data_IF_564803855459
#
_entry.id   IF_564803855459
#
_cell.length_a   1.000
_cell.length_b   1.000
_cell.length_c   1.000
_cell.angle_alpha   90.00
_cell.angle_beta   90.00
_cell.angle_gamma   90.00
#
_symmetry.space_group_name_H-M   'P 1'
#
loop_
_entity.id
_entity.type
_entity.pdbx_description
1 polymer ?
#
# COMPACT_ATOMS: atom_id res chain seq x y z
N UNK A 1 -47.95 -42.62 31.38
CA UNK A 1 -47.05 -42.61 31.03
C UNK A 1 -46.14 -42.30 29.60
N UNK A 2 -46.01 -40.80 29.13
CA UNK A 2 -45.20 -40.51 28.71
C UNK A 2 -44.01 -39.91 27.55
N UNK A 3 -42.87 -41.60 27.74
CA UNK A 3 -41.85 -41.03 27.67
C UNK A 3 -41.64 -39.71 26.33
N UNK A 4 -41.41 -38.52 26.79
CA UNK A 4 -40.76 -37.51 25.87
C UNK A 4 -38.96 -38.08 26.08
N UNK A 5 -38.60 -38.49 24.66
CA UNK A 5 -37.52 -38.44 24.64
C UNK A 5 -36.38 -37.97 24.75
N UNK A 6 -35.64 -37.18 25.85
CA UNK A 6 -34.57 -36.75 26.26
C UNK A 6 -33.43 -36.03 24.97
N UNK A 7 -33.24 -35.54 24.53
CA UNK A 7 -32.50 -35.18 23.63
C UNK A 7 -31.12 -35.41 23.85
N UNK A 8 -30.76 -36.55 23.27
CA UNK A 8 -29.26 -36.99 23.03
C UNK A 8 -28.26 -36.48 22.16
N UNK A 9 -28.41 -35.46 21.58
CA UNK A 9 -27.68 -34.68 20.54
C UNK A 9 -26.67 -33.90 21.02
N UNK A 10 -26.87 -32.67 22.50
CA UNK A 10 -25.98 -31.75 22.40
C UNK A 10 -24.81 -32.00 23.05
N UNK A 11 -24.43 -33.92 23.24
CA UNK A 11 -23.47 -34.04 24.68
C UNK A 11 -22.15 -34.65 23.22
N UNK A 12 -22.33 -34.19 22.00
CA UNK A 12 -20.80 -35.28 21.20
C UNK A 12 -20.32 -33.44 20.23
N UNK A 13 -20.83 -32.67 19.93
CA UNK A 13 -20.58 -31.27 19.42
C UNK A 13 -19.64 -30.62 20.65
N UNK A 14 -19.63 -30.54 21.40
CA UNK A 14 -19.26 -29.69 22.51
C UNK A 14 -17.69 -30.59 22.71
N UNK A 15 -17.38 -32.13 22.70
CA UNK A 15 -16.03 -32.60 22.69
C UNK A 15 -15.22 -32.62 22.33
N UNK A 16 -15.73 -32.05 20.22
CA UNK A 16 -14.82 -32.10 19.37
C UNK A 16 -14.44 -30.57 19.45
N UNK A 17 -15.52 -29.67 19.87
CA UNK A 17 -14.40 -28.32 19.69
C UNK A 17 -13.58 -28.33 20.80
N UNK A 18 -13.68 -28.77 21.78
CA UNK A 18 -12.74 -29.04 22.84
C UNK A 18 -11.36 -28.59 22.06
N UNK A 19 -11.13 -29.20 21.39
CA UNK A 19 -9.82 -29.45 20.79
C UNK A 19 -9.28 -28.14 19.80
N UNK A 20 -10.26 -27.74 19.62
CA UNK A 20 -9.96 -26.27 18.36
C UNK A 20 -9.61 -25.48 19.19
N UNK A 21 -8.82 -24.64 19.06
CA UNK A 21 -8.59 -22.94 19.69
C UNK A 21 -9.75 -22.28 19.74
N UNK A 22 -10.27 -21.40 20.53
CA UNK A 22 -11.52 -20.63 21.05
C UNK A 22 -11.46 -19.74 19.44
N UNK A 23 -10.09 -18.95 19.37
CA UNK A 23 -10.36 -18.10 18.47
C UNK A 23 -10.82 -18.16 17.02
N UNK A 24 -10.58 -19.50 16.41
CA UNK A 24 -10.80 -19.99 15.37
C UNK A 24 -12.39 -20.69 15.64
N UNK A 25 -12.93 -20.56 16.06
CA UNK A 25 -14.50 -21.40 16.74
C UNK A 25 -15.00 -20.22 15.63
N UNK A 26 -15.43 -19.21 15.75
CA UNK A 26 -15.89 -18.03 14.97
C UNK A 26 -15.84 -18.06 13.21
N UNK A 27 -14.26 -18.77 12.73
CA UNK A 27 -14.11 -18.86 11.26
C UNK A 27 -14.45 -20.21 11.05
N UNK A 28 -14.62 -21.05 11.59
CA UNK A 28 -15.07 -22.37 10.78
C UNK A 28 -15.99 -22.34 9.94
N UNK A 29 -15.27 -22.85 8.67
CA UNK A 29 -16.60 -22.80 7.58
C UNK A 29 -17.33 -23.58 7.86
N UNK A 30 -18.90 -23.67 7.57
CA UNK A 30 -20.02 -23.96 7.12
C UNK A 30 -19.78 -25.23 6.11
N UNK A 31 -18.41 -25.20 5.45
CA UNK A 31 -18.41 -26.73 4.10
C UNK A 31 -17.34 -26.97 5.04
N UNK A 32 -16.94 -28.71 4.20
CA UNK A 32 -15.76 -29.48 5.07
C UNK A 32 -14.54 -28.76 4.02
N UNK A 33 -13.32 -28.98 5.07
CA UNK A 33 -12.20 -28.81 4.52
C UNK A 33 -11.99 -29.82 4.26
N UNK A 34 -11.08 -29.75 2.97
CA UNK A 34 -10.30 -30.95 2.11
C UNK A 34 -8.58 -30.87 2.59
N UNK A 35 -7.92 -31.73 1.83
CA UNK A 35 -6.74 -31.64 2.36
C UNK A 35 -5.97 -30.42 1.11
N UNK A 36 -5.41 -29.34 1.96
CA UNK A 36 -4.51 -28.67 0.56
C UNK A 36 -4.99 -27.15 1.37
N UNK A 37 -4.20 -26.32 1.26
CA UNK A 37 -4.06 -24.91 1.27
C UNK A 37 -5.53 -24.08 0.70
N UNK A 38 -5.73 -23.03 1.60
CA UNK A 38 -6.78 -22.15 1.63
C UNK A 38 -7.16 -21.76 0.21
N UNK A 39 -6.43 -21.70 -0.67
CA UNK A 39 -6.40 -21.10 -2.07
C UNK A 39 -6.62 -22.82 -2.96
N UNK A 40 -6.20 -23.63 -2.61
CA UNK A 40 -6.50 -24.56 -3.36
C UNK A 40 -7.22 -26.26 -3.13
N UNK A 41 -8.02 -25.47 -2.39
CA UNK A 41 -9.22 -26.32 -1.98
C UNK A 41 -9.73 -27.59 -3.44
N UNK A 42 -9.95 -28.50 -3.24
CA UNK A 42 -10.77 -29.04 -4.20
C UNK A 42 -11.93 -29.39 -5.10
N UNK A 43 -12.17 -28.91 -6.36
CA UNK A 43 -13.20 -28.88 -6.87
C UNK A 43 -14.38 -29.67 -6.62
N UNK A 44 -15.37 -29.57 -6.33
CA UNK A 44 -16.67 -30.58 -6.57
C UNK A 44 -16.70 -31.73 -7.27
N UNK A 45 -16.27 -31.64 -8.49
CA UNK A 45 -16.36 -33.12 -9.63
C UNK A 45 -14.73 -33.23 -8.67
N UNK A 46 -13.73 -32.83 -8.23
CA UNK A 46 -12.35 -33.87 -7.78
C UNK A 46 -13.25 -34.41 -6.60
N UNK A 47 -14.02 -33.71 -5.65
CA UNK A 47 -13.85 -34.96 -4.28
C UNK A 47 -14.93 -36.00 -4.63
N UNK A 48 -15.88 -35.82 -5.52
CA UNK A 48 -17.28 -36.83 -5.95
C UNK A 48 -16.11 -37.97 -6.73
N UNK A 49 -15.19 -37.59 -7.70
CA UNK A 49 -15.05 -38.70 -8.40
C UNK A 49 -13.03 -39.29 -7.94
N UNK A 50 -12.98 -38.43 -7.22
CA UNK A 50 -11.94 -39.66 -6.26
C UNK A 50 -12.51 -39.73 -5.14
N UNK A 51 -13.79 -39.72 -4.37
CA UNK A 51 -14.46 -39.92 -3.18
C UNK A 51 -13.66 -39.51 -1.84
N UNK A 52 -13.15 -38.38 -2.12
CA UNK A 52 -11.72 -37.22 -1.09
C UNK A 52 -13.23 -37.45 0.36
N UNK A 53 -11.97 -37.63 1.24
CA UNK A 53 -12.47 -37.56 2.69
C UNK A 53 -11.98 -36.44 3.06
N UNK A 54 -12.75 -35.36 3.90
CA UNK A 54 -12.81 -34.43 4.21
C UNK A 54 -11.87 -34.19 5.79
N UNK A 55 -10.96 -33.21 5.77
CA UNK A 55 -10.30 -33.08 6.69
C UNK A 55 -10.98 -33.48 8.66
N UNK A 56 -10.40 -34.21 9.34
CA UNK A 56 -11.21 -34.24 10.52
C UNK A 56 -11.02 -33.26 11.61
N UNK A 57 -11.65 -32.57 12.24
CA UNK A 57 -11.86 -31.47 12.59
C UNK A 57 -10.38 -31.63 14.38
N UNK A 58 -10.24 -30.38 14.30
CA UNK A 58 -9.48 -30.69 15.83
C UNK A 58 -8.07 -31.70 14.55
N UNK A 59 -7.90 -32.45 13.80
CA UNK A 59 -6.12 -32.55 13.31
C UNK A 59 -5.34 -31.90 13.03
N UNK A 60 -4.43 -32.08 12.79
CA UNK A 60 -3.15 -31.24 12.24
C UNK A 60 -2.89 -30.27 11.19
N UNK A 61 -4.10 -31.06 10.41
CA UNK A 61 -4.02 -30.61 9.37
C UNK A 61 -5.02 -29.82 8.86
N UNK A 62 -6.17 -29.98 9.55
CA UNK A 62 -7.23 -29.32 9.47
C UNK A 62 -6.55 -27.81 10.48
N UNK A 63 -6.25 -27.72 11.69
CA UNK A 63 -5.78 -26.61 12.40
C UNK A 63 -4.76 -25.87 11.81
N UNK A 64 -4.03 -26.22 10.78
CA UNK A 64 -2.46 -25.83 10.06
C UNK A 64 -3.82 -24.91 8.45
N UNK A 65 -4.76 -25.69 7.99
CA UNK A 65 -5.40 -24.90 7.23
C UNK A 65 -6.60 -23.69 8.36
N UNK A 66 -7.15 -23.85 9.69
CA UNK A 66 -8.00 -22.57 10.08
C UNK A 66 -7.00 -21.62 10.34
N UNK A 67 -5.61 -22.46 10.66
CA UNK A 67 -4.34 -20.96 10.95
C UNK A 67 -4.33 -20.00 9.79
N UNK A 68 -4.26 -20.73 8.29
CA UNK A 68 -4.38 -19.96 7.14
C UNK A 68 -5.53 -18.84 7.17
N UNK A 69 -6.45 -19.55 6.98
CA UNK A 69 -8.12 -18.51 7.53
C UNK A 69 -7.99 -17.52 8.21
N UNK A 70 -7.51 -17.71 9.50
CA UNK A 70 -7.45 -16.56 10.63
C UNK A 70 -6.30 -15.94 10.16
N UNK A 71 -5.25 -16.24 9.13
CA UNK A 71 -4.59 -14.84 8.83
C UNK A 71 -4.45 -14.17 7.74
N UNK A 72 -5.97 -14.44 6.94
CA UNK A 72 -6.72 -14.16 6.13
C UNK A 72 -7.57 -13.46 6.39
N UNK A 73 -8.28 -13.58 7.85
CA UNK A 73 -9.15 -13.17 8.49
C UNK A 73 -8.55 -11.88 9.53
N UNK A 74 -7.48 -11.66 9.84
CA UNK A 74 -6.76 -10.81 10.54
C UNK A 74 -6.12 -9.85 9.17
N UNK A 75 -5.88 -10.32 8.23
CA UNK A 75 -5.07 -9.21 7.69
C UNK A 75 -6.25 -8.56 6.57
N UNK A 76 -7.58 -8.94 6.99
CA UNK A 76 -9.14 -8.71 6.03
C UNK A 76 -9.32 -7.32 7.04
N UNK A 77 -9.15 -7.81 8.47
CA UNK A 77 -9.45 -6.80 9.36
C UNK A 77 -8.74 -5.91 9.79
N UNK A 78 -7.18 -5.60 9.73
CA UNK A 78 -6.50 -4.78 9.46
C UNK A 78 -6.87 -3.76 8.36
N UNK A 79 -7.04 -4.02 7.08
CA UNK A 79 -7.27 -3.93 6.00
C UNK A 79 -8.24 -2.96 6.20
N UNK A 80 -9.42 -3.65 6.56
CA UNK A 80 -11.06 -2.63 7.13
C UNK A 80 -10.10 -1.57 7.78
N UNK A 81 -9.27 -2.16 9.11
CA UNK A 81 -9.28 -0.83 10.27
C UNK A 81 -9.05 0.52 9.78
N UNK A 82 -7.86 -0.01 8.70
CA UNK A 82 -6.52 1.36 7.51
C UNK A 82 -7.79 2.17 7.14
N UNK A 83 -8.48 1.13 6.14
CA UNK A 83 -9.50 1.79 5.31
C UNK A 83 -10.54 2.87 5.97
N UNK A 84 -10.93 2.82 7.48
CA UNK A 84 -11.62 3.94 8.51
C UNK A 84 -10.85 4.46 8.49
N UNK A 85 -9.52 4.39 9.04
CA UNK A 85 -8.67 5.35 9.70
C UNK A 85 -8.07 6.32 8.38
N UNK A 86 -8.37 5.88 6.91
CA UNK A 86 -7.83 6.68 5.94
C UNK A 86 -9.28 7.50 5.76
N UNK A 87 -10.23 6.94 5.86
CA UNK A 87 -11.44 7.56 5.91
C UNK A 87 -11.64 8.78 6.27
N UNK A 88 -11.54 8.47 8.04
CA UNK A 88 -10.74 9.78 8.85
C UNK A 88 -10.30 10.79 8.78
N UNK A 89 -9.03 10.63 8.35
CA UNK A 89 -7.93 11.05 8.34
C UNK A 89 -8.26 12.07 7.12
N UNK A 90 -8.82 11.39 5.66
CA UNK A 90 -8.95 12.72 4.57
C UNK A 90 -10.25 12.97 4.52
N UNK A 91 -11.55 12.41 5.36
CA UNK A 91 -12.47 13.26 5.63
C UNK A 91 -13.40 12.96 4.19
N UNK A 92 -13.38 11.92 3.61
CA UNK A 92 -13.72 11.02 2.24
C UNK A 92 -14.45 9.78 2.54
N UNK A 93 -15.13 9.76 1.26
CA UNK A 93 -15.46 8.17 1.09
C UNK A 93 -14.10 6.33 1.20
N UNK A 94 -14.19 5.81 1.72
CA UNK A 94 -13.03 4.47 1.71
C UNK A 94 -12.26 4.42 0.28
N UNK A 95 -13.25 4.57 -0.68
CA UNK A 95 -12.32 4.46 -2.12
C UNK A 95 -11.25 5.09 -2.40
N UNK A 96 -11.77 6.45 -1.98
CA UNK A 96 -11.46 7.86 -2.24
C UNK A 96 -10.10 8.61 -0.93
N UNK A 97 -10.04 7.57 0.02
CA UNK A 97 -9.41 7.86 1.12
C UNK A 97 -7.78 7.02 0.62
N UNK A 98 -8.16 5.84 0.47
CA UNK A 98 -7.07 5.05 -0.01
C UNK A 98 -6.63 5.39 -1.13
N UNK A 99 -7.32 5.40 -2.59
CA UNK A 99 -6.37 6.72 -3.27
C UNK A 99 -5.51 7.92 -3.06
N UNK A 100 -6.24 8.58 -2.10
CA UNK A 100 -5.20 9.97 -1.09
C UNK A 100 -4.07 9.36 -0.63
N UNK A 101 -4.17 8.10 0.03
CA UNK A 101 -3.28 7.76 1.17
C UNK A 101 -2.12 7.30 0.25
N UNK A 102 -2.61 6.30 -1.03
CA UNK A 102 -1.61 6.02 -1.89
C UNK A 102 -1.09 6.97 -2.90
N UNK A 103 -1.18 8.26 -3.35
CA UNK A 103 -0.90 9.28 -3.83
C UNK A 103 0.00 9.88 -2.95
N UNK A 104 -0.64 10.09 -1.61
CA UNK A 104 0.32 10.92 -0.61
C UNK A 104 1.48 9.78 -0.25
N UNK A 105 1.61 8.39 -0.23
CA UNK A 105 2.69 7.70 0.07
C UNK A 105 3.65 7.72 -1.48
N UNK A 106 3.22 7.68 -2.25
CA UNK A 106 4.39 7.83 -3.37
C UNK A 106 4.98 9.21 -3.63
N UNK A 107 4.02 10.22 -3.53
CA UNK A 107 4.42 11.46 -3.67
C UNK A 107 6.19 11.61 -2.46
N UNK A 108 5.35 11.53 -1.73
CA UNK A 108 7.03 11.50 -0.40
C UNK A 108 7.59 10.38 -1.05
N UNK A 109 7.25 9.44 -1.29
CA UNK A 109 8.50 8.25 -1.65
C UNK A 109 9.38 8.95 -3.04
N UNK A 110 8.67 9.70 -4.04
CA UNK A 110 9.25 10.87 -5.19
C UNK A 110 10.34 11.74 -4.51
N UNK A 111 9.17 12.09 -3.74
CA UNK A 111 10.58 13.52 -3.08
C UNK A 111 11.88 13.06 -2.47
N UNK A 112 11.28 12.22 -1.33
CA UNK A 112 12.85 11.52 -0.56
C UNK A 112 13.84 11.28 -2.14
N UNK A 113 13.78 10.39 -2.45
CA UNK A 113 14.40 9.60 -4.25
C UNK A 113 14.94 11.44 -4.36
N UNK A 114 14.48 11.78 -4.82
CA UNK A 114 14.69 12.89 -5.55
C UNK A 114 15.22 13.83 -4.94
N UNK A 115 15.22 14.12 -3.59
CA UNK A 115 15.81 15.00 -2.34
C UNK A 115 17.26 14.10 -2.60
N UNK A 116 17.45 13.03 -2.35
CA UNK A 116 18.80 11.90 -2.29
C UNK A 116 19.70 12.08 -3.59
N UNK A 117 19.05 11.83 -4.71
CA UNK A 117 19.55 12.04 -6.01
C UNK A 117 20.23 13.53 -6.06
N UNK A 118 19.19 14.53 -5.74
CA UNK A 118 19.89 16.00 -5.96
C UNK A 118 21.13 16.55 -4.90
N UNK A 119 20.78 15.91 -3.73
CA UNK A 119 22.05 16.17 -2.74
C UNK A 119 23.17 15.46 -3.28
N UNK A 120 23.07 14.07 -3.66
CA UNK A 120 24.59 13.22 -4.18
C UNK A 120 24.88 14.33 -5.31
N UNK A 121 24.31 14.73 -5.90
CA UNK A 121 24.95 15.81 -7.23
C UNK A 121 25.22 16.87 -6.85
N UNK A 122 25.17 17.84 -5.62
CA UNK A 122 25.73 18.31 -4.74
C UNK A 122 26.50 18.40 -4.17
N UNK A 123 26.92 16.60 -3.57
CA UNK A 123 28.09 16.33 -2.71
C UNK A 123 29.35 16.51 -3.90
N UNK A 124 28.99 15.30 -4.78
CA UNK A 124 29.73 15.55 -5.91
C UNK A 124 30.60 16.50 -6.41
N UNK A 125 29.47 17.91 -6.66
CA UNK A 125 29.98 18.92 -7.71
C UNK A 125 31.02 19.69 -6.02
N UNK A 126 30.94 19.76 -4.93
CA UNK A 126 31.83 20.43 -3.70
C UNK A 126 32.64 19.73 -3.25
N UNK A 127 32.58 18.74 -4.41
CA UNK A 127 34.01 18.12 -3.89
C UNK A 127 35.32 19.29 -4.72
N UNK A 128 36.70 19.22 -4.21
CA UNK A 128 37.68 20.29 -4.65
C UNK A 128 38.06 18.95 -5.83
N UNK A 129 39.03 19.66 -6.83
CA UNK A 129 39.26 19.02 -8.69
C UNK A 129 40.47 17.78 -8.15
N UNK A 130 40.32 16.82 -7.93
CA UNK A 130 41.71 15.76 -8.39
C UNK A 130 42.88 16.31 -8.26
N UNK A 131 43.93 16.51 -7.40
CA UNK A 131 45.29 16.89 -7.30
C UNK A 131 45.94 16.27 -8.95
N UNK A 132 46.58 16.64 -9.53
CA UNK A 132 47.29 16.53 -10.97
C UNK A 132 48.38 15.49 -10.13
N UNK A 133 48.02 14.23 -10.39
CA UNK A 133 48.81 12.90 -10.01
C UNK A 133 50.12 13.31 -10.62
N UNK A 134 51.71 13.14 -9.85
CA UNK A 134 52.65 13.65 -10.63
C UNK A 134 52.92 11.72 -11.70
N UNK A 135 53.00 12.07 -12.97
CA UNK A 135 52.93 10.60 -13.81
C UNK A 135 54.78 10.70 -13.79
N UNK A 136 54.86 9.89 -13.00
CA UNK A 136 55.93 9.17 -12.62
C UNK A 136 57.01 8.04 -14.10
N UNK A 137 57.45 9.19 -14.97
CA UNK A 137 57.78 8.10 -15.98
C UNK A 137 58.86 7.87 -15.59
N UNK A 138 59.18 6.47 -15.30
CA UNK A 138 60.38 5.95 -14.99
C UNK A 138 60.27 4.71 -15.85
N UNK A 139 60.77 5.02 -17.09
CA UNK A 139 61.56 4.13 -18.01
C UNK A 139 62.36 3.15 -17.88
N UNK A 140 62.33 1.58 -16.90
CA UNK A 140 63.28 1.05 -16.10
C UNK A 140 63.29 -0.16 -16.43
N UNK A 141 63.51 -0.61 -16.99
CA UNK A 141 63.81 -2.41 -17.50
C UNK A 141 64.52 -2.96 -16.05
N UNK A 142 63.57 -3.93 -15.21
CA UNK A 142 63.83 -4.84 -14.21
C UNK A 142 63.14 -6.04 -14.95
N UNK A 143 64.55 -7.27 -14.88
CA UNK A 143 64.53 -8.38 -15.24
C UNK A 143 63.44 -9.40 -14.33
N UNK A 144 62.80 -10.57 -15.15
CA UNK A 144 62.40 -11.73 -14.67
C UNK A 144 63.43 -11.97 -13.01
N UNK A 145 62.53 -12.62 -12.10
CA UNK A 145 63.08 -13.21 -11.31
C UNK A 145 61.87 -14.11 -10.35
N UNK A 146 61.35 -15.23 -10.86
CA UNK A 146 60.47 -16.37 -10.04
C UNK A 146 60.92 -16.62 -8.88
N UNK A 147 60.05 -16.55 -7.51
CA UNK A 147 60.43 -17.08 -6.50
C UNK A 147 58.55 -17.25 -5.94
N UNK A 148 58.74 -18.40 -5.86
CA UNK A 148 57.38 -19.17 -5.59
C UNK A 148 57.11 -18.98 -3.84
N UNK A 149 56.16 -18.36 -3.21
CA UNK A 149 55.65 -18.17 -1.95
C UNK A 149 54.46 -18.09 -1.88
N UNK A 150 53.31 -19.15 -1.29
CA UNK A 150 51.70 -19.34 -1.35
C UNK A 150 51.57 -17.79 -0.77
N UNK A 151 50.29 -17.93 -1.17
CA UNK A 151 49.30 -16.68 -0.34
C UNK A 151 48.18 -17.56 -0.21
N UNK A 152 47.34 -17.73 1.00
CA UNK A 152 46.21 -18.21 0.52
C UNK A 152 44.72 -17.73 -0.22
N UNK A 153 43.79 -17.81 -0.98
CA UNK A 153 43.07 -17.31 -1.70
C UNK A 153 42.00 -17.10 -0.32
N UNK A 154 41.81 -15.80 0.60
CA UNK A 154 40.71 -15.74 1.18
C UNK A 154 40.22 -14.92 0.14
N UNK A 155 39.06 -15.22 -0.48
CA UNK A 155 38.54 -14.10 -1.30
C UNK A 155 37.73 -13.91 -0.07
N UNK A 156 37.71 -12.99 0.33
CA UNK A 156 37.12 -11.71 1.13
C UNK A 156 36.59 -10.98 0.05
N UNK A 157 35.23 -11.06 -0.29
CA UNK A 157 34.69 -10.09 -1.40
C UNK A 157 34.48 -8.75 -1.06
N UNK A 158 35.54 -8.40 -0.93
CA UNK A 158 35.65 -6.37 -0.71
C UNK A 158 34.46 -5.96 -1.82
N UNK A 159 33.75 -5.45 -1.01
CA UNK A 159 32.54 -4.60 -1.27
C UNK A 159 32.79 -3.71 -2.49
N UNK A 160 31.88 -4.02 -3.34
CA UNK A 160 32.15 -2.92 -4.85
C UNK A 160 32.02 -1.73 -4.15
N UNK A 161 33.18 -0.89 -4.08
CA UNK A 161 33.10 0.30 -3.59
C UNK A 161 32.71 1.16 -5.24
N UNK A 162 31.12 1.30 -5.30
CA UNK A 162 30.45 1.73 -6.39
C UNK A 162 30.76 3.09 -6.45
N UNK A 163 30.96 3.33 -7.80
CA UNK A 163 32.11 4.80 -8.08
C UNK A 163 30.66 6.05 -7.93
N UNK A 164 30.81 7.43 -8.08
CA UNK A 164 30.12 8.40 -7.72
C UNK A 164 28.90 8.60 -8.58
N UNK A 165 29.18 7.91 -9.96
CA UNK A 165 28.63 7.84 -11.07
C UNK A 165 27.68 6.40 -11.42
N UNK A 166 28.08 5.18 -10.98
CA UNK A 166 26.90 4.44 -10.55
C UNK A 166 26.15 4.69 -9.23
N UNK A 167 26.37 5.02 -8.59
CA UNK A 167 25.24 6.20 -7.05
C UNK A 167 24.69 6.79 -7.88
N UNK A 168 24.71 7.79 -8.63
CA UNK A 168 24.09 8.76 -9.12
C UNK A 168 23.04 7.99 -10.20
N UNK A 169 23.33 6.96 -10.95
CA UNK A 169 22.73 6.14 -11.95
C UNK A 169 21.72 5.29 -11.18
N UNK A 170 22.09 4.40 -9.82
CA UNK A 170 20.90 3.89 -9.22
C UNK A 170 20.19 5.05 -8.63
N UNK A 171 20.16 6.22 -8.36
CA UNK A 171 19.51 7.38 -7.47
C UNK A 171 18.39 7.93 -8.72
N UNK A 172 19.31 7.94 -10.03
CA UNK A 172 18.51 8.32 -10.89
C UNK A 172 17.43 7.42 -11.35
N UNK A 173 17.62 6.27 -11.44
CA UNK A 173 16.31 5.02 -11.84
C UNK A 173 15.52 4.92 -10.75
N UNK A 174 16.00 5.39 -9.76
CA UNK A 174 14.86 5.03 -8.71
C UNK A 174 13.74 6.48 -8.54
N UNK A 175 14.36 7.41 -8.89
CA UNK A 175 13.46 8.81 -9.08
C UNK A 175 12.94 8.69 -10.41
N UNK A 176 12.92 7.92 -11.42
CA UNK A 176 12.31 7.84 -12.60
C UNK A 176 11.76 6.68 -12.16
N UNK A 177 11.64 5.51 -11.45
CA UNK A 177 10.31 4.59 -11.08
C UNK A 177 9.49 5.47 -10.00
N UNK A 178 10.26 6.06 -9.38
CA UNK A 178 8.50 6.91 -8.40
C UNK A 178 7.51 7.84 -9.22
N UNK A 179 8.70 8.53 -9.83
CA UNK A 179 7.87 9.36 -10.90
C UNK A 179 6.74 8.75 -11.54
N UNK A 180 7.21 8.13 -12.44
CA UNK A 180 6.30 7.00 -13.13
C UNK A 180 5.31 6.29 -12.34
N UNK A 181 5.46 6.00 -11.52
CA UNK A 181 4.40 5.45 -10.37
C UNK A 181 3.51 6.52 -9.67
N UNK A 182 4.00 8.10 -9.42
CA UNK A 182 3.11 8.92 -9.10
C UNK A 182 2.12 9.10 -10.49
N UNK A 183 2.63 9.22 -11.76
CA UNK A 183 1.87 9.92 -12.45
C UNK A 183 0.89 8.51 -13.46
N UNK A 184 1.30 7.14 -13.25
CA UNK A 184 0.58 6.15 -13.25
C UNK A 184 -0.84 6.27 -12.69
N UNK A 185 -0.77 6.58 -11.13
CA UNK A 185 -1.73 6.27 -9.78
C UNK A 185 -2.19 7.81 -10.28
N UNK A 186 -1.91 9.13 -10.45
CA UNK A 186 -3.14 10.19 -11.10
C UNK A 186 -3.90 9.60 -12.60
N UNK A 187 -3.00 8.99 -13.61
CA UNK A 187 -3.71 8.34 -14.51
C UNK A 187 -5.15 7.35 -14.38
N UNK A 188 -4.61 6.96 -12.97
CA UNK A 188 -6.14 5.72 -12.53
C UNK A 188 -7.03 6.79 -11.91
N UNK A 189 -6.39 7.72 -11.82
CA UNK A 189 -7.14 8.43 -10.58
C UNK A 189 -8.49 9.25 -10.95
N UNK A 190 -8.69 9.14 -12.97
CA UNK A 190 -9.64 9.21 -13.64
C UNK A 190 -11.17 8.54 -13.33
N UNK A 191 -10.86 7.29 -12.55
CA UNK A 191 -12.05 7.22 -12.09
C UNK A 191 -12.58 7.51 -10.30
N UNK A 192 -11.34 8.38 -9.98
CA UNK A 192 -12.00 8.82 -8.85
C UNK A 192 -12.23 10.33 -8.68
N UNK A 193 -12.04 10.75 -9.91
CA UNK A 193 -12.03 12.21 -10.55
C UNK A 193 -12.80 13.16 -9.24
N UNK A 194 -13.06 14.56 -8.59
CA UNK A 194 -13.84 15.25 -7.94
C UNK A 194 -13.79 16.21 -9.11
N UNK A 195 -14.52 15.73 -10.12
CA UNK A 195 -15.29 16.51 -10.77
C UNK A 195 -16.53 17.13 -10.29
N UNK A 196 -15.70 18.75 -9.21
CA UNK A 196 -16.93 19.64 -8.57
C UNK A 196 -16.01 19.11 -7.11
N UNK A 197 -14.69 19.78 -6.39
CA UNK A 197 -15.10 20.36 -5.11
C UNK A 197 -16.39 21.22 -4.68
N UNK A 198 -17.31 20.13 -4.14
CA UNK A 198 -18.82 20.92 -3.57
C UNK A 198 -17.76 21.74 -2.47
N UNK A 199 -17.58 23.04 -2.32
CA UNK A 199 -17.29 23.94 -1.41
C UNK A 199 -18.69 24.23 -0.80
N UNK A 200 -19.05 23.58 0.20
CA UNK A 200 -19.77 24.39 1.32
C UNK A 200 -20.47 25.51 0.96
N UNK A 201 -21.70 26.02 0.55
CA UNK A 201 -21.97 26.72 0.28
C UNK A 201 -22.18 28.20 1.64
N UNK A 202 -21.57 27.09 2.78
CA UNK A 202 -21.14 28.07 4.02
C UNK A 202 -19.68 28.30 4.20
N UNK A 203 -18.91 28.88 3.37
CA UNK A 203 -18.23 29.27 3.02
C UNK A 203 -18.18 30.42 3.86
N UNK A 204 -19.31 31.26 4.41
CA UNK A 204 -19.27 32.66 5.21
C UNK A 204 -18.04 32.23 6.44
N UNK A 205 -16.78 33.21 6.02
CA UNK A 205 -15.62 34.18 6.74
C UNK A 205 -14.69 32.76 6.94
N UNK A 206 -13.93 32.34 5.57
CA UNK A 206 -12.38 32.35 5.76
C UNK A 206 -11.85 33.88 5.90
N UNK A 207 -11.59 33.83 7.19
CA UNK A 207 -10.93 35.45 7.08
C UNK A 207 -9.53 35.35 6.68
N UNK A 208 -9.08 36.63 6.33
CA UNK A 208 -7.42 36.65 5.21
C UNK A 208 -6.36 36.87 6.55
N UNK A 209 -6.77 36.61 7.63
CA UNK A 209 -5.31 36.58 8.48
C UNK A 209 -5.20 35.66 8.98
N UNK A 210 -5.65 34.12 8.35
CA UNK A 210 -5.44 33.19 9.11
C UNK A 210 -5.02 31.73 7.69
N UNK A 211 -4.56 32.37 6.27
CA UNK A 211 -3.60 31.58 5.55
C UNK A 211 -2.93 32.42 4.88
N UNK A 212 -1.67 32.35 5.26
CA UNK A 212 -0.44 32.32 4.54
C UNK A 212 -0.75 32.05 2.87
N UNK A 213 -0.47 33.27 2.42
CA UNK A 213 -0.63 32.75 0.60
C UNK A 213 0.34 31.64 0.00
N UNK A 214 0.37 30.61 0.18
CA UNK A 214 0.53 30.05 -1.40
C UNK A 214 0.97 30.53 -2.27
N UNK A 215 -0.43 31.34 -2.63
CA UNK A 215 0.05 31.88 -3.87
C UNK A 215 0.58 33.07 -4.36
N UNK A 216 1.31 33.42 -3.43
CA UNK A 216 2.16 34.52 -3.25
C UNK A 216 3.59 34.42 -4.02
N UNK A 217 3.81 32.74 -3.46
CA UNK A 217 5.12 32.00 -4.05
C UNK A 217 5.28 31.90 -5.23
N UNK A 218 4.48 31.45 -5.99
CA UNK A 218 4.93 31.04 -7.07
C UNK A 218 4.28 31.84 -8.61
N UNK A 219 3.41 32.39 -8.76
CA UNK A 219 2.85 33.16 -9.29
C UNK A 219 1.91 32.66 -10.63
N UNK A 220 1.54 31.13 -10.24
CA UNK A 220 0.71 30.31 -10.39
C UNK A 220 -0.72 30.84 -10.66
N UNK A 221 -1.21 31.95 -11.30
CA UNK A 221 -2.74 32.42 -11.59
C UNK A 221 -3.52 31.26 -12.42
N UNK A 222 -3.92 30.01 -11.67
CA UNK A 222 -5.10 29.24 -12.18
C UNK A 222 -6.13 29.92 -11.62
N UNK A 223 -6.91 30.15 -13.43
CA UNK A 223 -8.17 30.85 -13.89
C UNK A 223 -8.98 29.82 -13.18
N UNK A 224 -9.51 29.83 -12.13
CA UNK A 224 -10.61 29.34 -11.35
C UNK A 224 -12.17 29.51 -11.42
N UNK A 225 -12.24 28.87 -12.46
CA UNK A 225 -13.62 28.95 -13.04
C UNK A 225 -14.91 28.35 -12.00
N UNK A 226 -15.43 29.65 -11.40
CA UNK A 226 -16.64 29.39 -9.93
C UNK A 226 -17.65 29.02 -10.76
N UNK A 227 -18.63 27.86 -10.87
CA UNK A 227 -19.88 28.06 -11.05
C UNK A 227 -20.48 28.30 -9.28
N UNK A 228 -21.58 28.84 -9.13
CA UNK A 228 -22.31 30.12 -8.23
C UNK A 228 -23.82 29.08 -8.06
N UNK A 229 -23.85 28.39 -7.48
CA UNK A 229 -25.26 27.74 -7.69
C UNK A 229 -25.85 29.05 -7.07
N UNK A 230 -26.79 29.39 -7.70
CA UNK A 230 -27.73 30.44 -7.24
C UNK A 230 -29.00 29.57 -6.80
N UNK A 231 -29.22 30.10 -5.46
CA UNK A 231 -30.39 29.89 -4.63
C UNK A 231 -32.29 29.83 -5.47
N UNK A 232 -32.65 28.50 -5.56
CA UNK A 232 -33.57 28.70 -6.41
C UNK A 232 -34.61 29.26 -5.79
N UNK A 233 -34.87 30.92 -5.17
CA UNK A 233 -35.59 31.48 -4.85
C UNK A 233 -37.12 30.38 -4.92
N UNK A 234 -37.65 30.34 -3.95
CA UNK A 234 -39.50 29.84 -4.04
C UNK A 234 -39.97 30.83 -4.25
N UNK A 235 -40.33 31.29 -5.28
CA UNK A 235 -41.24 32.71 -5.21
C UNK A 235 -42.71 32.69 -4.98
N UNK A 236 -42.90 33.48 -3.90
CA UNK A 236 -44.02 33.81 -3.67
C UNK A 236 -45.54 33.40 -4.97
N UNK A 237 -46.42 32.60 -4.80
CA UNK A 237 -47.73 32.20 -5.48
C UNK A 237 -48.97 33.12 -4.58
N UNK A 238 -48.98 34.37 -4.66
CA UNK A 238 -50.73 35.08 -4.27
C UNK A 238 -51.58 34.37 -5.58
N UNK A 239 -52.33 33.56 -5.08
CA UNK A 239 -53.45 33.54 -5.99
C UNK A 239 -54.67 34.08 -5.36
N UNK A 240 -55.20 34.82 -5.80
CA UNK A 240 -56.36 35.75 -5.45
C UNK A 240 -57.69 35.02 -5.97
N UNK A 241 -58.23 34.61 -4.94
CA UNK A 241 -60.11 34.28 -5.20
C UNK A 241 -61.00 35.68 -5.86
N UNK A 242 -61.21 35.63 -6.84
CA UNK A 242 -62.76 35.66 -6.84
C UNK A 242 -63.37 35.99 -8.49
N UNK A 243 -64.28 35.34 -8.59
CA UNK A 243 -65.19 35.92 -9.96
C UNK A 243 -65.03 34.75 -11.18
N UNK A 244 -66.19 33.92 -11.24
CA UNK A 244 -67.21 33.58 -11.82
C UNK A 244 -68.38 32.74 -11.23
#
# INVERSE_FOLDING_TARGET
DNIVPKDELTSSVDLILDKVPAHLIPLIPEYPLYVGGLLNQPSPGRIKGKKLQPLMVGSDAWLAHMEEIYKEHERERKYKELKLENSIKWEVDPDRAEFREDLSRNVTAYTDAFHEYESKKLEIASRPPPLPVPINIKKGKQKKKNTHVGKASTSTSMPVIKTDKEILKDLEHTVCIYEHTVVMIIRDASYYNPEIMVMDANSKKRRADTNGNLDSHYGLSIPKKVCILLDRFGLDTSSSNDAK
#
